data_IF_638570124225
#
_entry.id   IF_638570124225
#
_cell.length_a   1.000
_cell.length_b   1.000
_cell.length_c   1.000
_cell.angle_alpha   90.00
_cell.angle_beta   90.00
_cell.angle_gamma   90.00
#
_symmetry.space_group_name_H-M   'P 1'
#
loop_
_entity.id
_entity.type
_entity.pdbx_description
1 polymer ?
#
# COMPACT_ATOMS: atom_id res chain seq x y z
N UNK A 1 -8.47 9.70 -11.86
CA UNK A 1 -7.74 10.57 -11.36
C UNK A 1 -6.67 9.27 -10.43
N UNK A 2 -5.32 10.02 -9.87
CA UNK A 2 -4.63 9.81 -9.58
C UNK A 2 -4.13 10.37 -7.73
N UNK A 3 -4.03 9.13 -6.88
CA UNK A 3 -3.69 9.40 -5.46
C UNK A 3 -3.17 8.50 -5.26
N UNK A 4 -1.81 10.10 -4.49
CA UNK A 4 -0.95 9.28 -3.21
C UNK A 4 -1.50 8.97 -1.86
N UNK A 5 -1.59 7.50 -1.08
CA UNK A 5 -1.94 7.62 0.20
C UNK A 5 -0.12 7.23 0.79
N UNK A 6 0.32 7.83 1.72
CA UNK A 6 1.12 7.59 2.15
C UNK A 6 1.18 8.05 3.36
N UNK A 7 1.36 6.53 4.31
CA UNK A 7 1.35 6.23 5.35
C UNK A 7 3.15 6.27 6.05
N UNK A 8 2.99 6.88 7.43
CA UNK A 8 4.95 6.43 7.72
C UNK A 8 5.50 5.65 8.50
N UNK A 9 4.28 5.35 9.55
CA UNK A 9 4.17 3.93 10.24
C UNK A 9 3.60 3.21 10.22
N UNK A 10 3.69 2.27 8.75
CA UNK A 10 2.54 1.41 8.40
C UNK A 10 2.31 0.27 9.56
N UNK A 11 1.16 0.16 10.46
CA UNK A 11 0.95 -0.99 11.26
C UNK A 11 1.78 -2.52 10.88
N UNK A 12 1.63 -2.69 9.87
CA UNK A 12 1.68 -4.19 9.48
C UNK A 12 3.48 -4.48 8.71
N UNK A 13 4.38 -3.44 8.96
CA UNK A 13 5.41 -3.25 8.59
C UNK A 13 6.21 -2.66 9.73
N UNK A 14 5.72 -2.02 10.62
CA UNK A 14 6.37 -1.55 11.76
C UNK A 14 7.20 -2.45 12.62
N UNK A 15 6.56 -3.41 12.75
CA UNK A 15 7.23 -5.10 13.56
C UNK A 15 8.26 -5.62 12.77
N UNK A 16 8.90 -5.04 11.59
CA UNK A 16 10.11 -5.73 10.94
C UNK A 16 10.88 -5.36 11.18
N UNK A 17 11.20 -4.11 10.79
CA UNK A 17 12.72 -3.16 10.94
C UNK A 17 12.32 -1.65 10.79
N UNK A 18 13.20 -0.84 10.96
CA UNK A 18 13.17 0.50 10.48
C UNK A 18 14.53 1.06 9.71
N UNK A 19 14.47 0.36 8.46
CA UNK A 19 15.02 0.51 7.31
C UNK A 19 15.04 0.02 6.15
N UNK A 20 16.25 -0.11 5.38
CA UNK A 20 15.92 -0.83 3.91
C UNK A 20 16.12 -2.08 3.80
N UNK A 21 16.66 -2.45 4.70
CA UNK A 21 17.15 -4.34 4.84
C UNK A 21 16.36 -5.29 4.45
N UNK A 22 14.29 -5.01 4.57
CA UNK A 22 13.58 -6.07 4.58
C UNK A 22 12.73 -5.61 3.15
N UNK A 23 13.23 -4.36 2.57
CA UNK A 23 12.34 -3.77 2.05
C UNK A 23 11.32 -5.09 0.40
N UNK A 24 12.60 -5.87 -0.04
CA UNK A 24 12.52 -6.94 -0.84
C UNK A 24 11.53 -7.68 -0.20
N UNK A 25 11.61 -8.25 1.18
CA UNK A 25 11.04 -9.38 1.79
C UNK A 25 9.53 -8.71 2.02
N UNK A 26 9.10 -7.45 2.35
CA UNK A 26 8.20 -6.89 2.70
C UNK A 26 7.14 -6.63 1.94
N UNK A 27 7.47 -7.32 0.17
CA UNK A 27 6.43 -6.76 -0.78
C UNK A 27 5.06 -7.68 -0.87
N UNK A 28 5.35 -8.46 -0.69
CA UNK A 28 4.05 -9.80 -0.32
C UNK A 28 3.52 -9.53 0.35
N UNK A 29 3.81 -8.85 1.80
CA UNK A 29 3.14 -8.69 2.85
C UNK A 29 2.38 -8.00 2.80
N UNK A 30 2.63 -6.65 1.86
CA UNK A 30 1.42 -5.39 0.65
C UNK A 30 0.43 -6.36 0.00
N UNK A 31 0.35 -7.28 0.00
CA UNK A 31 -0.80 -7.66 -1.43
C UNK A 31 -2.11 -7.48 -0.34
N UNK A 32 -2.21 -8.31 0.27
CA UNK A 32 -2.96 -8.21 2.15
C UNK A 32 -3.77 -6.49 1.56
N UNK A 33 -3.07 -5.35 2.19
CA UNK A 33 -3.22 -4.29 2.26
C UNK A 33 -3.99 -3.53 1.10
N UNK A 34 -3.38 -4.25 -0.28
CA UNK A 34 -3.50 -3.39 -1.61
C UNK A 34 -4.92 -3.80 -1.58
N UNK A 35 -5.00 -5.35 -1.55
CA UNK A 35 -6.82 -5.54 -1.69
C UNK A 35 -8.11 -5.36 -1.05
N UNK A 36 -7.45 -4.96 0.29
CA UNK A 36 -8.09 -4.37 0.93
C UNK A 36 -9.02 -2.99 0.57
N UNK A 37 -7.79 -1.91 0.44
CA UNK A 37 -8.18 -0.74 -0.36
C UNK A 37 -8.70 -0.95 -1.41
N UNK A 38 -8.71 -1.67 -2.67
CA UNK A 38 -9.18 -2.27 -3.74
C UNK A 38 -10.48 -2.67 -3.26
N UNK A 39 -10.78 -3.98 -2.64
CA UNK A 39 -11.94 -4.39 -2.33
C UNK A 39 -13.19 -2.77 -1.97
N UNK A 40 -12.68 -2.59 -0.75
CA UNK A 40 -13.42 -1.08 -0.52
C UNK A 40 -14.09 -0.43 -1.41
N UNK A 41 -12.95 0.30 -2.45
CA UNK A 41 -13.57 0.99 -3.16
C UNK A 41 -14.27 0.43 -4.61
N UNK A 42 -14.06 -1.26 -4.67
CA UNK A 42 -15.15 -1.60 -5.48
C UNK A 42 -16.68 -1.37 -4.67
N UNK A 43 -16.54 -2.17 -3.70
CA UNK A 43 -18.06 -1.94 -2.41
C UNK A 43 -18.68 -0.42 -2.65
N UNK A 44 -17.90 0.47 -3.04
CA UNK A 44 -18.12 1.87 -3.23
C UNK A 44 -18.66 2.39 -4.45
N UNK A 45 -18.61 1.58 -5.36
CA UNK A 45 -18.90 1.14 -6.84
C UNK A 45 -17.61 2.07 -7.49
N UNK A 46 -16.51 2.53 -7.00
CA UNK A 46 -15.50 3.40 -7.56
C UNK A 46 -14.60 1.69 -8.04
N UNK A 47 -14.59 1.85 -9.26
CA UNK A 47 -13.55 1.31 -9.96
C UNK A 47 -11.99 1.88 -9.77
N UNK A 48 -11.08 0.82 -9.48
CA UNK A 48 -9.42 1.70 -9.70
C UNK A 48 -8.91 0.28 -8.86
N UNK A 49 -7.66 0.88 -9.47
CA UNK A 49 -6.05 0.00 -9.58
C UNK A 49 -5.74 0.60 -8.38
N UNK A 50 -5.08 -0.55 -7.32
CA UNK A 50 -3.73 0.06 -6.50
C UNK A 50 -2.67 -0.42 -6.39
N UNK A 51 -1.63 0.29 -6.40
CA UNK A 51 -0.53 -0.20 -6.46
C UNK A 51 0.76 0.04 -4.81
N UNK A 52 1.46 -0.16 -4.49
CA UNK A 52 2.33 -0.44 -3.38
C UNK A 52 3.68 -0.07 -3.45
N UNK A 53 4.03 0.88 -3.27
CA UNK A 53 5.48 1.43 -3.32
C UNK A 53 6.15 1.15 -1.84
N UNK A 54 7.33 1.05 -1.58
CA UNK A 54 7.73 0.83 -0.26
C UNK A 54 9.43 0.87 -0.66
N UNK A 55 9.64 2.54 -0.25
CA UNK A 55 11.31 2.90 0.17
C UNK A 55 11.88 2.62 1.17
N UNK A 56 10.96 2.76 2.33
CA UNK A 56 12.41 2.38 3.61
C UNK A 56 11.10 2.05 4.65
N UNK A 57 11.58 0.86 5.54
CA UNK A 57 10.10 0.35 6.35
C UNK A 57 10.38 1.78 7.55
N UNK A 58 9.31 1.89 8.16
CA UNK A 58 7.90 1.38 8.13
C UNK A 58 7.16 2.42 7.13
N UNK A 59 7.61 2.80 6.55
CA UNK A 59 6.59 3.66 5.22
C UNK A 59 6.24 2.98 3.96
N UNK A 60 5.02 3.03 3.50
CA UNK A 60 4.38 2.61 2.35
C UNK A 60 3.54 4.08 1.63
N UNK A 61 3.51 3.76 0.44
CA UNK A 61 2.96 4.80 -0.67
C UNK A 61 1.73 3.99 -1.50
N UNK A 62 0.90 4.22 -0.98
CA UNK A 62 -0.56 3.45 -1.98
C UNK A 62 -0.95 4.68 -2.91
N UNK A 63 -0.68 4.16 -4.03
CA UNK A 63 -1.09 4.85 -5.28
C UNK A 63 -2.26 4.06 -6.23
N UNK A 64 -3.58 4.85 -6.01
CA UNK A 64 -4.69 4.54 -6.33
C UNK A 64 -5.20 5.39 -7.27
N UNK A 65 -4.76 4.25 -8.51
CA UNK A 65 -5.67 4.99 -9.66
C UNK A 65 -7.26 4.83 -10.19
N UNK A 66 -7.86 5.62 -9.88
CA UNK A 66 -9.38 5.25 -10.54
C UNK A 66 -9.24 4.88 -11.89
N UNK A 67 -10.02 4.15 -12.49
CA UNK A 67 -10.44 3.50 -13.91
C UNK A 67 -11.75 4.11 -13.78
N UNK A 68 -12.03 4.62 -14.99
CA UNK A 68 -13.54 5.94 -15.45
C UNK A 68 -14.40 4.40 -15.93
#
# INVERSE_FOLDING_TARGET
GIYIIQDTDFCTLSPFSDGVQYVSDCIPFMALPVGIVRGALDNLGICATVTVHVEKLPSVKFNVQMIK
#
